data_IF_825237954525
#
_entry.id   IF_825237954525
#
_cell.length_a   1.000
_cell.length_b   1.000
_cell.length_c   1.000
_cell.angle_alpha   90.00
_cell.angle_beta   90.00
_cell.angle_gamma   90.00
#
_symmetry.space_group_name_H-M   'P 1'
#
loop_
_entity.id
_entity.type
_entity.pdbx_description
1 polymer ?
#
# COMPACT_ATOMS: atom_id res chain seq x y z
N UNK A 1 0.40 -20.56 -15.43
CA UNK A 1 1.21 -20.36 -15.85
C UNK A 1 1.23 -19.11 -16.80
N UNK A 2 1.67 -17.47 -16.23
CA UNK A 2 1.23 -15.91 -16.53
C UNK A 2 2.39 -15.92 -17.44
N UNK A 3 1.66 -15.78 -19.19
CA UNK A 3 2.64 -15.28 -19.77
C UNK A 3 2.61 -14.24 -19.47
N UNK A 4 4.21 -13.69 -19.38
CA UNK A 4 4.62 -12.06 -19.62
C UNK A 4 4.41 -12.24 -20.93
N UNK A 5 3.59 -11.67 -21.96
CA UNK A 5 3.53 -11.45 -23.14
C UNK A 5 3.80 -9.71 -23.01
N UNK A 6 4.91 -8.96 -23.63
CA UNK A 6 4.88 -7.74 -23.76
C UNK A 6 4.02 -7.76 -24.74
N UNK A 7 3.14 -6.92 -24.49
CA UNK A 7 1.78 -6.69 -25.26
C UNK A 7 1.91 -4.87 -25.67
N UNK A 8 1.95 -4.84 -26.89
CA UNK A 8 1.57 -3.84 -27.51
C UNK A 8 0.85 -3.38 -28.29
N UNK A 9 -0.44 -3.56 -27.80
CA UNK A 9 -1.79 -3.70 -28.81
C UNK A 9 -2.07 -2.47 -29.92
N UNK A 10 -1.58 -2.34 -30.66
CA UNK A 10 -2.71 -0.96 -31.49
C UNK A 10 -3.84 -1.13 -31.69
N UNK A 11 -4.95 -1.10 -30.13
CA UNK A 11 -6.37 -0.82 -30.73
C UNK A 11 -6.22 0.20 -31.99
N UNK A 12 -6.35 -0.51 -33.23
CA UNK A 12 -7.15 0.34 -34.36
C UNK A 12 -8.61 0.88 -34.21
N UNK A 13 -8.77 2.36 -33.52
CA UNK A 13 -9.97 3.00 -33.46
C UNK A 13 -10.89 3.40 -34.64
N UNK A 14 -9.81 3.11 -35.84
CA UNK A 14 -10.33 3.32 -37.35
C UNK A 14 -10.68 2.69 -37.79
N UNK A 15 -11.26 1.51 -37.66
CA UNK A 15 -11.64 0.24 -37.99
C UNK A 15 -13.22 0.20 -37.61
N UNK A 16 -14.11 -0.13 -38.34
CA UNK A 16 -15.61 -0.76 -37.64
C UNK A 16 -15.82 -2.14 -36.97
N UNK A 17 -14.54 -2.74 -37.12
CA UNK A 17 -14.15 -3.80 -36.53
C UNK A 17 -12.87 -3.64 -35.39
N UNK A 18 -13.20 -4.53 -34.15
CA UNK A 18 -12.76 -4.19 -32.91
C UNK A 18 -11.46 -5.49 -33.45
N UNK A 19 -10.07 -4.80 -33.75
CA UNK A 19 -8.78 -5.58 -33.82
C UNK A 19 -7.72 -5.38 -33.39
N UNK A 20 -6.87 -6.44 -32.69
CA UNK A 20 -5.62 -6.56 -31.97
C UNK A 20 -4.46 -6.80 -33.03
N UNK A 21 -3.61 -5.97 -33.11
CA UNK A 21 -2.46 -6.60 -34.02
C UNK A 21 -1.18 -6.81 -32.81
N UNK A 22 -0.92 -7.63 -33.26
CA UNK A 22 0.64 -8.79 -32.51
C UNK A 22 2.10 -8.80 -32.77
N UNK A 23 2.88 -8.88 -32.88
CA UNK A 23 4.51 -8.77 -32.80
C UNK A 23 4.82 -9.07 -34.24
N UNK A 24 3.83 -10.15 -34.82
CA UNK A 24 3.79 -10.68 -36.07
C UNK A 24 3.55 -9.55 -37.41
N UNK A 25 2.73 -8.62 -36.88
CA UNK A 25 2.12 -7.13 -37.67
C UNK A 25 1.10 -7.81 -38.42
N UNK A 26 0.56 -9.01 -37.89
CA UNK A 26 -1.34 -9.27 -38.39
C UNK A 26 -2.23 -8.92 -37.17
N UNK A 27 -3.10 -8.26 -38.26
CA UNK A 27 -3.91 -7.87 -37.52
C UNK A 27 -5.57 -8.79 -37.33
N UNK A 28 -5.56 -9.01 -36.23
CA UNK A 28 -7.03 -9.87 -36.05
C UNK A 28 -8.13 -9.50 -35.62
N UNK A 29 -9.05 -9.76 -36.13
CA UNK A 29 -10.65 -8.94 -35.94
C UNK A 29 -10.86 -10.12 -34.63
N UNK A 30 -12.27 -9.37 -33.74
CA UNK A 30 -12.87 -10.28 -32.49
C UNK A 30 -13.95 -9.10 -32.48
N UNK A 31 -14.75 -9.94 -31.99
CA UNK A 31 -16.27 -9.53 -31.61
C UNK A 31 -16.21 -9.00 -30.08
N UNK A 32 -15.35 -9.39 -29.30
CA UNK A 32 -15.60 -9.02 -28.24
C UNK A 32 -13.88 -9.07 -27.43
N UNK A 33 -13.26 -8.27 -27.08
CA UNK A 33 -11.91 -8.15 -26.19
C UNK A 33 -12.63 -8.01 -24.60
N UNK A 34 -11.91 -8.81 -23.86
CA UNK A 34 -12.45 -8.73 -22.25
C UNK A 34 -10.50 -7.99 -21.66
N UNK A 35 -10.67 -6.87 -20.97
CA UNK A 35 -9.17 -6.42 -20.65
C UNK A 35 -9.18 -7.60 -19.44
N UNK A 36 -8.61 -8.41 -19.21
CA UNK A 36 -7.92 -8.92 -17.76
C UNK A 36 -6.62 -8.61 -17.53
N UNK A 37 -6.84 -7.21 -17.47
CA UNK A 37 -5.12 -6.69 -17.11
C UNK A 37 -4.68 -6.59 -15.61
N UNK A 38 -5.57 -6.92 -14.80
CA UNK A 38 -5.40 -6.96 -13.32
C UNK A 38 -5.76 -5.61 -12.63
N UNK A 39 -5.05 -5.05 -11.66
CA UNK A 39 -5.00 -3.96 -11.12
C UNK A 39 -3.92 -3.44 -10.23
N UNK A 40 -3.74 -1.94 -10.08
CA UNK A 40 -2.47 -1.91 -9.44
C UNK A 40 -3.16 -1.64 -8.34
N UNK A 41 -2.47 -2.64 -7.61
CA UNK A 41 -2.55 -3.21 -6.32
C UNK A 41 -2.24 -2.23 -5.04
N UNK A 42 -2.66 -2.23 -4.37
CA UNK A 42 -2.41 -2.29 -2.73
C UNK A 42 -1.86 -0.52 -2.91
N UNK A 43 -0.82 0.25 -3.51
CA UNK A 43 -0.61 1.66 -3.59
C UNK A 43 -1.63 2.54 -4.47
N UNK A 44 -1.88 1.88 -5.81
CA UNK A 44 -2.61 2.56 -6.61
C UNK A 44 -3.91 3.21 -6.45
N UNK A 45 -5.06 2.71 -5.76
CA UNK A 45 -5.75 3.15 -4.83
C UNK A 45 -5.39 4.95 -3.98
N UNK A 46 -4.37 4.61 -3.46
CA UNK A 46 -4.29 6.10 -2.36
C UNK A 46 -3.43 6.80 -3.08
N UNK A 47 -2.61 6.38 -3.87
CA UNK A 47 -1.93 7.67 -4.90
C UNK A 47 -2.74 8.33 -5.71
N UNK A 48 -3.62 7.98 -6.08
CA UNK A 48 -4.67 8.63 -7.30
C UNK A 48 -5.42 9.12 -6.37
N UNK A 49 -5.66 9.99 -4.92
CA UNK A 49 -6.23 10.65 -4.18
C UNK A 49 -4.71 11.46 -4.02
N UNK A 50 -5.15 12.68 -4.07
CA UNK A 50 -4.45 13.95 -3.95
C UNK A 50 -4.74 14.19 -2.33
N UNK A 51 -3.76 13.82 -1.79
CA UNK A 51 -3.40 13.83 -0.09
C UNK A 51 -2.42 14.11 0.24
N UNK A 52 -2.44 15.42 0.72
CA UNK A 52 -1.23 15.97 0.88
C UNK A 52 -1.32 16.34 2.45
N UNK A 53 0.16 16.69 3.04
CA UNK A 53 0.77 16.83 4.16
C UNK A 53 0.34 18.57 4.16
N UNK A 54 0.93 19.10 5.65
CA UNK A 54 0.88 20.31 6.06
C UNK A 54 1.84 21.12 4.99
N UNK A 55 3.01 20.57 5.14
CA UNK A 55 3.98 21.15 3.91
C UNK A 55 4.01 20.99 2.38
N UNK A 56 2.37 20.20 2.19
CA UNK A 56 2.27 20.50 0.71
C UNK A 56 2.78 18.79 -0.22
N UNK A 57 3.42 18.45 0.28
CA UNK A 57 3.93 16.99 -0.18
C UNK A 57 3.29 16.25 -0.06
N UNK A 58 2.96 15.68 -1.15
CA UNK A 58 1.58 14.38 -1.57
C UNK A 58 2.13 12.82 -0.75
N UNK A 59 1.28 11.92 -0.52
CA UNK A 59 1.58 10.72 -0.42
C UNK A 59 2.58 10.03 -1.57
N UNK A 60 1.61 10.37 -2.38
CA UNK A 60 2.33 10.22 -4.15
C UNK A 60 3.99 10.13 -4.30
N UNK A 61 4.37 11.73 -3.87
CA UNK A 61 5.54 12.06 -3.99
C UNK A 61 6.13 10.82 -2.63
N UNK A 62 5.79 11.02 -1.95
CA UNK A 62 6.68 10.03 -0.77
C UNK A 62 6.53 8.64 -0.53
N UNK A 63 5.84 8.23 -1.76
CA UNK A 63 5.92 7.09 -2.38
C UNK A 63 6.97 6.47 -3.70
N UNK A 64 7.13 7.79 -4.02
CA UNK A 64 7.58 7.39 -5.24
C UNK A 64 8.58 6.53 -5.72
N UNK A 65 9.38 6.34 -4.66
CA UNK A 65 10.70 5.54 -4.72
C UNK A 65 9.98 3.97 -4.15
N UNK A 66 9.42 3.82 -3.26
CA UNK A 66 9.46 2.92 -2.01
C UNK A 66 7.97 3.51 -1.33
N UNK A 67 7.31 2.40 -0.60
CA UNK A 67 6.39 2.21 -0.36
C UNK A 67 6.43 2.49 1.38
N UNK A 68 6.41 3.28 2.40
CA UNK A 68 6.79 3.71 4.21
C UNK A 68 5.55 3.54 4.72
N UNK A 69 5.18 2.62 5.33
CA UNK A 69 4.19 2.90 6.60
C UNK A 69 4.98 2.25 7.93
N UNK A 70 3.98 2.42 8.89
CA UNK A 70 4.28 1.68 10.23
C UNK A 70 2.99 1.17 10.32
N UNK A 71 2.93 -0.60 10.53
CA UNK A 71 2.28 -1.19 10.32
C UNK A 71 1.41 -1.45 9.62
N UNK A 72 1.35 -0.84 8.54
CA UNK A 72 0.37 -0.52 7.26
C UNK A 72 -0.46 -0.07 8.05
N UNK A 73 -0.61 1.03 8.40
CA UNK A 73 -2.01 1.58 9.06
C UNK A 73 -1.60 3.60 9.53
N UNK A 74 -0.40 3.54 9.03
CA UNK A 74 0.11 4.78 9.26
C UNK A 74 1.32 5.18 8.50
N UNK A 75 1.64 6.43 8.07
CA UNK A 75 3.10 6.52 7.37
C UNK A 75 3.05 8.32 8.32
N UNK A 76 4.68 8.43 8.30
CA UNK A 76 5.12 9.78 8.86
C UNK A 76 5.12 10.52 8.28
N UNK A 77 4.76 11.99 8.55
CA UNK A 77 4.45 13.12 8.15
C UNK A 77 3.09 13.42 7.64
N UNK A 78 2.51 12.23 7.88
CA UNK A 78 1.17 12.92 7.62
C UNK A 78 0.11 12.31 8.97
N UNK A 79 -0.29 13.37 10.03
CA UNK A 79 -0.78 13.29 10.96
C UNK A 79 -2.21 13.02 10.81
N UNK A 80 -2.82 11.84 11.71
CA UNK A 80 -4.20 11.33 12.12
C UNK A 80 -4.79 10.89 10.66
N UNK A 81 -3.56 10.66 9.57
CA UNK A 81 -4.16 9.36 8.58
C UNK A 81 -3.79 7.79 8.61
N UNK A 82 -4.86 7.19 8.42
CA UNK A 82 -4.78 6.49 9.11
C UNK A 82 -5.33 4.97 7.54
N UNK A 83 -4.88 4.46 7.29
CA UNK A 83 -5.08 3.09 6.57
C UNK A 83 -5.38 1.31 7.00
N UNK A 84 -7.02 1.85 6.11
CA UNK A 84 -7.08 0.02 6.49
C UNK A 84 -7.12 -0.96 5.47
N UNK A 85 -6.85 -2.42 5.02
CA UNK A 85 -6.42 -3.58 4.54
C UNK A 85 -5.66 -2.35 3.58
N UNK A 86 -4.05 -1.80 4.03
CA UNK A 86 -3.30 -0.83 3.69
C UNK A 86 -2.04 -1.46 3.10
N UNK A 87 -1.06 -0.93 2.53
CA UNK A 87 0.44 -1.26 2.19
C UNK A 87 0.93 -2.05 3.47
N UNK A 88 1.93 -3.06 2.93
CA UNK A 88 2.62 -3.80 4.35
C UNK A 88 1.75 -4.10 5.59
N UNK A 89 0.38 -4.33 5.57
CA UNK A 89 -0.49 -5.08 6.41
C UNK A 89 -0.21 -6.45 5.58
N UNK A 90 -1.22 -7.51 6.07
CA UNK A 90 -1.33 -9.04 6.02
C UNK A 90 -1.99 -8.51 4.30
N UNK A 91 -2.78 -7.99 4.27
CA UNK A 91 -3.86 -7.70 3.49
C UNK A 91 -4.17 -8.71 2.28
N UNK A 92 -3.31 -9.45 1.33
CA UNK A 92 -3.71 -9.79 0.33
C UNK A 92 -3.07 -11.82 0.77
N UNK A 93 -2.46 -11.67 1.87
CA UNK A 93 -1.74 -12.67 2.75
C UNK A 93 -2.90 -13.09 3.61
N UNK A 94 -3.83 -12.59 4.05
CA UNK A 94 -4.88 -13.14 5.17
C UNK A 94 -6.17 -13.19 4.39
N UNK A 95 -7.42 -13.41 5.41
CA UNK A 95 -8.80 -13.03 4.95
C UNK A 95 -8.49 -11.74 5.11
N UNK A 96 -9.43 -10.89 4.07
CA UNK A 96 -9.43 -9.38 4.26
C UNK A 96 -10.53 -8.78 5.01
N UNK A 97 -11.48 -9.18 5.29
CA UNK A 97 -12.70 -8.69 6.48
C UNK A 97 -11.40 -9.35 8.13
N UNK A 98 -10.44 -10.29 7.99
CA UNK A 98 -10.29 -10.37 9.74
C UNK A 98 -8.72 -9.67 9.59
N UNK A 99 -8.30 -9.23 8.40
CA UNK A 99 -7.12 -8.18 8.36
C UNK A 99 -7.38 -6.80 8.45
N UNK A 100 -8.76 -6.49 7.94
CA UNK A 100 -9.37 -5.28 8.07
C UNK A 100 -10.15 -4.65 9.74
N UNK A 101 -10.69 -5.92 10.00
CA UNK A 101 -11.11 -5.96 11.40
C UNK A 101 -9.73 -5.60 12.78
N UNK A 102 -8.22 -6.46 12.06
CA UNK A 102 -7.55 -6.23 13.37
C UNK A 102 -7.13 -4.79 13.14
N UNK A 103 -7.04 -4.60 12.15
CA UNK A 103 -6.69 -3.19 11.78
C UNK A 103 -7.61 -1.52 12.40
N UNK A 104 -8.64 -1.94 12.35
CA UNK A 104 -9.97 -0.94 12.55
C UNK A 104 -10.18 -1.09 14.30
N UNK A 105 -9.69 -2.40 15.21
CA UNK A 105 -9.94 -2.32 16.08
C UNK A 105 -8.64 -1.71 16.75
N UNK A 106 -7.17 -1.97 16.03
CA UNK A 106 -6.28 -0.98 16.82
C UNK A 106 -6.54 0.71 16.65
N UNK A 107 -6.93 0.85 15.08
CA UNK A 107 -7.44 2.31 15.39
C UNK A 107 -8.38 2.90 15.91
N UNK A 108 -9.75 2.29 16.49
CA UNK A 108 -10.54 2.57 17.36
C UNK A 108 -9.78 2.90 18.92
N UNK A 109 -8.72 1.33 19.02
CA UNK A 109 -7.88 1.55 20.03
C UNK A 109 -7.02 3.40 20.36
N UNK A 110 -6.36 3.52 19.57
CA UNK A 110 -5.84 4.65 19.15
C UNK A 110 -6.45 6.23 19.60
N UNK A 111 -7.49 5.42 18.96
CA UNK A 111 -8.66 6.81 18.69
C UNK A 111 -9.16 7.44 20.18
N UNK A 112 -9.60 6.46 20.95
CA UNK A 112 -10.05 6.42 22.32
C UNK A 112 -8.91 6.00 23.25
N UNK A 113 -7.60 6.49 23.02
CA UNK A 113 -6.29 6.56 23.78
C UNK A 113 -6.41 8.19 23.77
N UNK A 114 -6.37 8.61 22.56
CA UNK A 114 -6.30 9.92 21.79
C UNK A 114 -7.42 10.98 23.00
N UNK A 115 -8.19 10.29 22.89
CA UNK A 115 -9.56 11.30 23.53
C UNK A 115 -9.36 11.17 25.07
N UNK A 116 -9.35 10.04 25.67
CA UNK A 116 -9.26 10.02 27.07
C UNK A 116 -7.63 10.71 27.59
N UNK A 117 -6.74 10.86 26.60
CA UNK A 117 -5.81 12.11 26.83
C UNK A 117 -5.60 13.56 26.51
N UNK A 118 -6.79 13.76 25.63
CA UNK A 118 -6.48 14.88 25.21
C UNK A 118 -5.58 15.22 24.24
N UNK A 119 -5.23 14.22 23.24
CA UNK A 119 -4.36 14.20 22.43
C UNK A 119 -5.06 14.34 20.76
N UNK A 120 -4.45 15.81 20.10
CA UNK A 120 -4.90 15.72 18.87
C UNK A 120 -4.09 15.35 18.00
N UNK A 121 -3.20 15.24 17.98
CA UNK A 121 -2.13 14.33 16.89
C UNK A 121 -2.15 13.15 16.79
N UNK A 122 -1.92 12.31 16.22
CA UNK A 122 -1.32 11.04 16.07
C UNK A 122 -0.48 10.87 15.03
N UNK A 123 1.09 10.41 15.15
CA UNK A 123 1.78 10.35 13.65
C UNK A 123 2.55 9.19 14.05
N UNK A 124 3.06 8.30 12.75
CA UNK A 124 4.05 7.76 13.31
C UNK A 124 5.28 8.11 13.04
N UNK A 125 6.37 7.74 13.84
CA UNK A 125 8.06 8.28 13.35
C UNK A 125 8.74 7.87 11.82
N UNK A 126 9.66 8.74 11.59
CA UNK A 126 10.13 7.85 10.04
C UNK A 126 10.84 6.76 10.65
N UNK A 127 11.66 6.25 11.80
CA UNK A 127 11.92 5.43 12.24
C UNK A 127 11.14 4.35 12.63
N UNK A 128 10.04 4.57 12.42
CA UNK A 128 9.04 3.36 12.89
C UNK A 128 8.53 2.50 11.49
N UNK A 129 8.39 3.81 10.38
CA UNK A 129 8.39 3.31 9.19
C UNK A 129 9.38 2.59 8.67
N UNK A 130 10.40 3.04 8.89
CA UNK A 130 11.66 2.23 8.41
C UNK A 130 12.21 1.24 8.81
N UNK A 131 11.67 0.51 10.36
CA UNK A 131 12.00 -0.65 10.88
C UNK A 131 10.98 -1.38 10.43
N UNK A 132 9.37 -1.15 9.95
CA UNK A 132 8.42 -1.58 9.73
C UNK A 132 8.55 -2.45 8.35
N UNK A 133 9.14 -1.18 7.27
CA UNK A 133 9.96 -1.86 6.03
C UNK A 133 10.43 -3.07 6.35
N UNK A 134 11.74 -2.38 7.03
CA UNK A 134 12.69 -3.48 7.26
C UNK A 134 12.24 -4.80 7.62
N UNK A 135 11.54 -4.82 8.17
CA UNK A 135 10.72 -6.05 8.40
C UNK A 135 10.27 -7.04 7.89
N UNK A 136 9.35 -6.11 7.03
CA UNK A 136 8.57 -6.72 6.19
C UNK A 136 9.32 -7.24 5.16
N UNK A 137 10.23 -6.96 4.02
CA UNK A 137 11.61 -7.16 3.19
C UNK A 137 12.07 -8.78 3.81
N UNK A 138 12.34 -8.27 5.06
CA UNK A 138 13.31 -9.13 5.97
C UNK A 138 12.16 -10.50 6.25
N UNK A 139 10.97 -10.32 6.14
CA UNK A 139 10.25 -11.64 6.51
C UNK A 139 9.64 -12.19 4.87
N UNK A 140 9.73 -11.36 3.66
CA UNK A 140 9.19 -11.76 2.43
C UNK A 140 10.59 -12.44 1.90
N UNK A 141 11.63 -11.78 2.61
CA UNK A 141 13.05 -12.64 1.59
C UNK A 141 13.24 -14.06 2.07
N UNK A 142 12.22 -14.39 3.03
CA UNK A 142 12.52 -16.23 3.91
C UNK A 142 11.60 -17.03 3.00
N UNK A 143 10.57 -16.42 1.86
CA UNK A 143 9.74 -16.85 1.08
C UNK A 143 10.26 -17.21 -0.05
N UNK A 144 10.06 -18.11 -1.01
CA UNK A 144 9.88 -18.70 -1.95
C UNK A 144 9.19 -17.51 -3.38
N UNK A 145 8.20 -16.33 -2.43
CA UNK A 145 7.33 -15.24 -2.86
C UNK A 145 8.37 -14.28 -3.85
N UNK A 146 9.53 -14.09 -3.58
CA UNK A 146 10.69 -12.78 -3.85
C UNK A 146 11.35 -13.77 -4.70
N UNK A 147 10.77 -14.63 -5.33
CA UNK A 147 11.92 -15.38 -6.82
C UNK A 147 10.49 -15.47 -7.70
N UNK A 148 9.25 -14.74 -7.78
CA UNK A 148 8.25 -14.40 -8.94
C UNK A 148 8.62 -13.04 -9.50
N UNK A 149 8.09 -12.39 -10.43
CA UNK A 149 7.66 -11.19 -10.82
C UNK A 149 6.16 -10.95 -10.58
N UNK A 150 5.52 -10.45 -9.11
CA UNK A 150 3.96 -10.50 -8.95
C UNK A 150 3.87 -9.01 -8.39
N UNK A 151 1.77 -9.29 -8.54
CA UNK A 151 1.76 -7.79 -7.69
C UNK A 151 1.83 -7.48 -6.51
N UNK A 152 2.40 -8.59 -5.50
CA UNK A 152 2.74 -8.53 -4.42
C UNK A 152 3.72 -7.99 -4.30
N UNK A 153 4.92 -7.62 -5.25
CA UNK A 153 5.97 -6.84 -5.01
C UNK A 153 5.98 -5.77 -6.03
N UNK A 154 4.79 -5.09 -6.58
CA UNK A 154 4.83 -4.00 -7.10
C UNK A 154 5.24 -4.37 -9.00
N UNK A 155 6.14 -5.45 -8.90
CA UNK A 155 6.66 -5.69 -10.15
C UNK A 155 5.61 -5.90 -11.70
N UNK A 156 4.61 -5.84 -11.54
CA UNK A 156 3.32 -5.79 -12.63
C UNK A 156 2.94 -4.42 -12.89
N UNK A 157 3.84 -2.87 -12.63
CA UNK A 157 3.63 -1.84 -12.73
C UNK A 157 4.89 -1.47 -13.43
N UNK A 158 5.01 -1.12 -14.79
CA UNK A 158 6.31 -0.39 -15.16
C UNK A 158 6.99 1.16 -14.04
N UNK A 159 8.02 1.13 -13.93
CA UNK A 159 8.65 2.19 -13.07
C UNK A 159 8.31 1.85 -11.62
N UNK A 160 7.82 0.68 -10.93
CA UNK A 160 7.69 0.82 -9.69
C UNK A 160 8.54 0.00 -9.36
N UNK A 161 9.29 0.09 -7.73
CA UNK A 161 10.10 -0.17 -7.15
C UNK A 161 9.75 -2.04 -6.09
N UNK A 162 10.68 -2.55 -6.86
CA UNK A 162 10.08 -3.91 -6.45
C UNK A 162 10.40 -4.13 -4.96
N UNK A 163 9.49 -4.39 -4.06
CA UNK A 163 9.64 -4.33 -2.83
C UNK A 163 8.10 -5.47 -1.94
N UNK A 164 8.59 -5.57 -0.98
CA UNK A 164 7.31 -6.42 -0.54
C UNK A 164 5.90 -5.28 0.24
N UNK A 165 4.95 -5.90 -0.89
CA UNK A 165 3.77 -4.80 -0.15
C UNK A 165 2.84 -5.19 0.75
N UNK A 166 3.12 -6.34 0.70
CA UNK A 166 2.28 -6.85 2.39
C UNK A 166 3.20 -7.87 2.99
N UNK A 167 2.55 -7.94 4.33
CA UNK A 167 3.00 -8.70 5.67
C UNK A 167 2.98 -10.33 5.56
N UNK A 168 4.34 -10.77 4.99
CA UNK A 168 3.67 -12.26 4.89
C UNK A 168 4.19 -13.24 6.49
N UNK A 169 3.92 -12.69 7.28
CA UNK A 169 4.20 -12.94 8.49
C UNK A 169 2.88 -14.00 9.17
N UNK A 170 1.79 -14.22 8.36
CA UNK A 170 0.53 -13.86 9.15
C UNK A 170 -0.01 -13.20 10.33
N UNK A 171 -1.67 -13.08 10.22
CA UNK A 171 -2.40 -12.43 10.77
C UNK A 171 -2.23 -12.75 12.26
N UNK A 172 -1.77 -14.37 12.90
CA UNK A 172 -1.64 -14.10 14.25
C UNK A 172 -0.23 -13.25 14.39
N UNK A 173 0.93 -13.75 14.35
CA UNK A 173 2.29 -12.31 14.23
C UNK A 173 1.79 -11.09 13.50
N UNK A 174 1.30 -10.84 13.01
CA UNK A 174 0.13 -9.36 13.28
C UNK A 174 -0.29 -8.87 14.26
N UNK A 175 -0.95 -9.20 14.69
CA UNK A 175 -2.00 -9.71 15.49
C UNK A 175 -1.44 -9.22 17.01
N UNK A 176 0.09 -10.11 17.28
CA UNK A 176 0.97 -9.95 18.17
C UNK A 176 1.88 -8.30 18.57
N UNK A 177 2.29 -8.10 16.44
CA UNK A 177 2.51 -6.75 16.72
C UNK A 177 1.88 -5.48 16.86
N UNK A 178 0.51 -5.41 16.55
CA UNK A 178 -0.87 -4.54 16.90
C UNK A 178 -1.30 -4.40 18.78
N UNK A 179 -0.92 -5.69 18.92
CA UNK A 179 -1.45 -5.77 20.57
C UNK A 179 -0.44 -4.91 20.89
N UNK A 180 -0.77 -3.91 21.98
CA UNK A 180 -0.23 -3.15 23.10
C UNK A 180 1.02 -2.40 22.09
N UNK A 181 0.55 -2.05 20.99
CA UNK A 181 1.34 -0.52 20.16
C UNK A 181 0.92 0.53 20.41
N UNK A 182 -0.76 0.75 20.53
CA UNK A 182 -1.16 1.71 21.14
C UNK A 182 -0.56 2.89 21.82
N UNK A 183 0.47 2.50 23.19
CA UNK A 183 1.07 3.25 23.72
C UNK A 183 2.64 3.68 23.50
N UNK A 184 2.67 2.76 21.77
CA UNK A 184 4.55 2.92 21.26
C UNK A 184 4.39 3.56 20.05
N UNK A 185 3.45 4.06 19.57
CA UNK A 185 3.28 5.24 18.36
C UNK A 185 3.81 6.49 18.63
N UNK A 186 5.48 6.61 19.12
CA UNK A 186 6.08 7.74 18.65
C UNK A 186 5.18 9.12 19.41
N UNK A 187 4.90 8.64 20.45
CA UNK A 187 4.07 10.54 21.61
C UNK A 187 5.26 10.52 22.00
N UNK A 188 6.38 11.08 21.32
CA UNK A 188 7.52 11.29 21.92
C UNK A 188 7.82 12.68 21.21
N UNK A 189 6.82 13.47 20.45
CA UNK A 189 6.53 14.96 19.76
C UNK A 189 5.39 15.58 20.02
N UNK A 190 4.83 15.67 21.03
CA UNK A 190 3.85 17.21 20.66
C UNK A 190 4.40 18.17 20.28
N UNK A 191 4.20 18.26 19.73
CA UNK A 191 4.35 20.12 18.84
C UNK A 191 3.21 20.71 19.34
N UNK A 192 2.91 21.31 20.36
CA UNK A 192 1.97 22.04 21.01
C UNK A 192 1.99 23.79 20.90
N UNK A 193 2.00 23.62 19.37
CA UNK A 193 1.80 25.17 18.92
C UNK A 193 0.67 25.75 19.10
N UNK A 194 0.35 26.01 20.42
CA UNK A 194 -0.26 27.69 20.92
C UNK A 194 -0.06 28.61 20.02
N UNK A 195 -0.58 28.68 18.66
CA UNK A 195 -0.58 30.24 18.40
C UNK A 195 -1.65 30.79 19.53
N UNK A 196 -1.40 31.60 20.54
CA UNK A 196 -2.12 32.61 20.78
C UNK A 196 -2.45 33.98 19.96
N UNK A 197 -3.28 34.28 20.71
CA UNK A 197 -4.04 35.49 19.83
C UNK A 197 -4.69 35.33 18.47
#
# INVERSE_FOLDING_TARGET
>A
MWIWLTWEPTISQNSPSLGIRTADGELRDYDLVILATGFDSITGSITQIDIRNSEGQSVEDKWAKATYTNLGMTTAGFPNLFFTYGPQAPTAFATGPSSAETQGAWIVACLDHMREKGLKTVESTVEAEQEWRKHVNEVADKSLFTQADSWYFGANIPGKTREALNYMGGLPEYRKKTLGRVCRCGISRIRVGLKGN
#
